data_IF_102292419925
#
_entry.id   IF_102292419925
#
_cell.length_a   1.000
_cell.length_b   1.000
_cell.length_c   1.000
_cell.angle_alpha   90.00
_cell.angle_beta   90.00
_cell.angle_gamma   90.00
#
_symmetry.space_group_name_H-M   'P 1'
#
loop_
_entity.id
_entity.type
_entity.pdbx_description
1 polymer ?
#
# COMPACT_ATOMS: atom_id res chain seq x y z
N UNK A 1 -18.30 22.09 -47.65
CA UNK A 1 -18.96 23.27 -47.67
C UNK A 1 -19.02 24.39 -46.66
N UNK A 2 -17.87 24.75 -46.14
CA UNK A 2 -17.65 26.17 -45.58
C UNK A 2 -17.77 25.45 -43.91
N UNK A 3 -16.85 25.27 -42.89
CA UNK A 3 -16.46 26.70 -42.53
C UNK A 3 -14.74 26.61 -41.54
N UNK A 4 -14.00 26.99 -42.44
CA UNK A 4 -13.09 27.78 -41.94
C UNK A 4 -12.03 27.39 -40.20
N UNK A 5 -10.57 27.05 -40.51
CA UNK A 5 -9.68 27.62 -40.27
C UNK A 5 -9.33 28.01 -38.63
N UNK A 6 -8.43 27.20 -37.80
CA UNK A 6 -7.56 27.95 -37.11
C UNK A 6 -6.33 27.95 -37.42
N UNK A 7 -6.34 29.07 -38.20
CA UNK A 7 -4.58 29.85 -38.44
C UNK A 7 -4.38 30.97 -37.56
N UNK A 8 -4.00 31.18 -36.28
CA UNK A 8 -3.85 32.54 -35.43
C UNK A 8 -2.65 31.89 -34.07
N UNK A 9 -1.44 31.97 -34.41
CA UNK A 9 -0.29 33.38 -34.46
C UNK A 9 -0.63 33.76 -32.99
N UNK A 10 0.56 33.40 -32.52
CA UNK A 10 1.14 34.28 -31.16
C UNK A 10 2.39 33.31 -30.91
N UNK A 11 3.35 33.16 -31.26
CA UNK A 11 4.48 34.25 -31.57
C UNK A 11 4.51 35.05 -30.02
N UNK A 12 6.14 34.86 -29.65
CA UNK A 12 6.61 35.48 -28.73
C UNK A 12 6.19 35.39 -27.42
N UNK A 13 6.55 34.63 -26.36
CA UNK A 13 6.83 34.34 -25.47
C UNK A 13 8.54 34.89 -24.82
N UNK A 14 8.98 35.66 -24.72
CA UNK A 14 10.12 36.27 -24.63
C UNK A 14 10.66 35.36 -23.45
N UNK A 15 12.24 35.11 -23.69
CA UNK A 15 13.02 34.83 -22.38
C UNK A 15 13.67 35.89 -21.75
N UNK A 16 12.90 36.23 -20.62
CA UNK A 16 13.91 36.96 -19.68
C UNK A 16 14.30 36.22 -18.53
N UNK A 17 15.27 36.26 -18.04
CA UNK A 17 16.53 36.75 -17.19
C UNK A 17 16.14 35.71 -15.98
N UNK A 18 16.94 34.82 -16.14
CA UNK A 18 17.57 34.09 -14.76
C UNK A 18 17.91 35.50 -14.10
N UNK A 19 17.99 35.88 -13.04
CA UNK A 19 19.05 36.41 -12.18
C UNK A 19 18.62 36.50 -10.54
N UNK A 20 20.28 35.33 -10.05
CA UNK A 20 20.49 34.68 -9.51
C UNK A 20 20.32 36.55 -7.92
N UNK A 21 19.56 36.74 -7.34
CA UNK A 21 19.09 37.89 -6.84
C UNK A 21 18.71 37.56 -5.24
N UNK A 22 19.58 37.60 -4.20
CA UNK A 22 19.52 37.46 -2.87
C UNK A 22 18.48 38.09 -2.19
N UNK A 23 17.34 38.34 -2.00
CA UNK A 23 16.33 38.95 -1.60
C UNK A 23 15.74 38.86 -0.24
N UNK A 24 16.42 38.89 0.68
CA UNK A 24 16.43 38.85 2.55
C UNK A 24 15.55 39.44 2.49
N UNK A 25 14.15 39.63 2.68
CA UNK A 25 12.94 40.57 3.21
C UNK A 25 12.86 40.20 4.76
N UNK A 26 13.74 40.86 5.49
CA UNK A 26 13.14 40.93 7.19
C UNK A 26 12.07 41.41 7.22
N UNK A 27 11.12 40.64 7.92
CA UNK A 27 9.65 41.10 8.57
C UNK A 27 9.73 40.76 10.14
N UNK A 28 10.41 42.28 10.33
CA UNK A 28 9.86 42.25 12.07
C UNK A 28 8.57 41.71 12.37
N UNK A 29 8.00 40.66 12.98
CA UNK A 29 7.23 40.65 13.86
C UNK A 29 7.77 40.44 15.17
N UNK A 30 6.90 41.42 16.13
CA UNK A 30 6.72 41.16 17.68
C UNK A 30 7.11 39.74 18.01
N UNK A 31 8.36 39.14 18.10
CA UNK A 31 7.57 37.84 18.92
C UNK A 31 7.15 37.98 20.95
N UNK A 32 6.00 37.28 20.08
CA UNK A 32 5.42 36.90 21.93
C UNK A 32 6.37 35.75 22.54
N UNK A 33 6.78 35.80 23.15
CA UNK A 33 7.79 35.17 24.50
C UNK A 33 7.29 33.98 24.59
N UNK A 34 6.85 33.18 24.01
CA UNK A 34 6.58 31.50 24.16
C UNK A 34 8.12 30.86 24.97
N UNK A 35 7.71 30.15 25.78
CA UNK A 35 8.77 29.47 26.80
C UNK A 35 9.29 28.60 26.20
N UNK A 36 10.63 28.32 25.58
CA UNK A 36 11.53 27.36 25.20
C UNK A 36 11.25 25.93 26.11
N UNK A 37 10.73 24.64 25.28
CA UNK A 37 11.01 23.35 26.07
C UNK A 37 12.62 22.92 26.42
N UNK A 38 12.93 22.92 27.33
CA UNK A 38 13.92 22.78 27.79
C UNK A 38 14.80 21.43 27.19
N UNK A 39 15.37 21.67 26.72
CA UNK A 39 16.14 20.21 25.79
C UNK A 39 16.61 19.93 26.98
N UNK A 40 16.44 18.60 27.70
CA UNK A 40 16.89 17.86 28.82
C UNK A 40 17.32 17.13 27.98
N UNK A 41 18.90 17.11 28.08
CA UNK A 41 20.18 16.53 27.69
C UNK A 41 19.84 15.39 27.76
N UNK A 42 20.00 14.41 26.48
CA UNK A 42 20.02 13.13 26.29
C UNK A 42 21.31 12.78 26.57
N UNK A 43 21.64 11.86 28.18
CA UNK A 43 22.86 11.26 28.36
C UNK A 43 22.95 10.41 27.48
N UNK A 44 24.00 9.89 27.14
CA UNK A 44 23.97 8.45 26.35
C UNK A 44 23.70 7.29 27.20
N UNK A 45 23.22 6.46 27.21
CA UNK A 45 23.36 5.11 27.82
C UNK A 45 24.00 4.12 27.74
N UNK A 46 25.01 4.25 28.41
CA UNK A 46 25.86 2.98 28.15
C UNK A 46 25.23 1.60 27.51
N UNK A 47 25.99 1.27 26.45
CA UNK A 47 25.87 0.00 25.58
C UNK A 47 25.54 -1.17 26.69
N UNK A 48 24.62 -1.85 26.46
CA UNK A 48 24.66 -3.00 27.40
C UNK A 48 25.59 -4.21 26.60
N UNK A 49 26.41 -4.32 27.91
CA UNK A 49 27.07 -5.71 27.04
C UNK A 49 26.52 -6.88 26.70
N UNK A 50 26.77 -7.16 25.53
CA UNK A 50 27.15 -8.45 24.90
C UNK A 50 26.55 -9.60 25.56
N UNK A 51 25.49 -9.83 25.34
CA UNK A 51 25.13 -11.17 26.06
C UNK A 51 25.55 -12.39 25.40
N UNK A 52 26.86 -13.06 25.69
CA UNK A 52 27.42 -14.42 24.82
C UNK A 52 25.47 -15.23 24.60
N UNK A 53 25.48 -16.30 23.23
CA UNK A 53 24.78 -16.94 23.36
C UNK A 53 24.42 -17.87 23.97
N UNK A 54 23.62 -18.51 24.54
CA UNK A 54 23.49 -19.36 25.30
C UNK A 54 24.37 -20.85 24.61
N UNK A 55 25.51 -21.80 25.42
CA UNK A 55 25.88 -22.65 25.44
C UNK A 55 24.61 -23.90 24.72
N UNK A 56 25.00 -23.99 23.77
CA UNK A 56 24.11 -25.65 23.53
C UNK A 56 25.12 -26.69 24.19
N UNK A 57 23.89 -27.42 24.74
CA UNK A 57 24.29 -28.44 25.20
C UNK A 57 24.20 -29.50 24.30
N UNK A 58 24.73 -30.63 24.09
CA UNK A 58 24.30 -31.49 22.95
C UNK A 58 23.09 -32.80 23.25
N UNK A 59 21.83 -32.21 22.21
CA UNK A 59 21.18 -33.23 22.50
C UNK A 59 21.07 -34.72 21.98
N UNK A 60 21.51 -35.83 22.47
CA UNK A 60 21.71 -37.01 22.35
C UNK A 60 20.79 -37.55 21.41
N UNK A 61 20.52 -37.53 20.57
CA UNK A 61 19.74 -38.44 19.68
C UNK A 61 19.52 -40.08 19.69
N UNK A 62 18.68 -40.58 20.27
CA UNK A 62 17.96 -41.75 20.08
C UNK A 62 17.67 -42.02 19.15
N UNK A 63 18.30 -43.35 18.38
CA UNK A 63 18.10 -43.95 17.20
C UNK A 63 16.69 -44.46 17.30
N UNK A 64 16.05 -44.82 16.79
CA UNK A 64 14.93 -45.64 16.62
C UNK A 64 14.23 -45.49 15.27
N UNK A 65 14.61 -46.29 14.52
CA UNK A 65 13.84 -46.83 13.50
C UNK A 65 13.52 -48.00 13.84
N UNK A 66 11.93 -48.87 13.84
CA UNK A 66 11.97 -49.74 12.29
C UNK A 66 10.33 -49.30 12.32
N UNK A 67 10.02 -49.25 10.64
CA UNK A 67 8.47 -50.58 10.42
C UNK A 67 7.53 -49.29 9.60
N UNK A 68 7.39 -48.87 8.76
CA UNK A 68 6.70 -48.39 7.60
C UNK A 68 5.22 -49.58 7.87
N UNK A 69 4.26 -49.72 8.19
CA UNK A 69 2.97 -50.52 7.72
C UNK A 69 2.84 -50.19 6.54
N UNK A 70 3.30 -51.39 4.91
CA UNK A 70 2.44 -50.47 3.64
C UNK A 70 1.27 -51.11 3.96
N UNK A 71 0.63 -49.70 3.99
CA UNK A 71 -1.20 -49.44 3.37
C UNK A 71 -1.02 -49.49 2.36
N UNK A 72 -1.56 -50.38 1.66
CA UNK A 72 -2.08 -50.83 -0.06
C UNK A 72 -3.37 -49.90 -0.39
N UNK A 73 -3.36 -48.72 -1.17
CA UNK A 73 -4.32 -48.15 -1.78
C UNK A 73 -5.24 -49.25 -2.39
N UNK A 74 -6.55 -49.30 -1.57
CA UNK A 74 -7.17 -49.36 -2.63
C UNK A 74 -8.46 -48.28 -3.38
N UNK A 75 -8.70 -48.57 -4.62
CA UNK A 75 -9.51 -47.53 -5.15
C UNK A 75 -10.81 -47.63 -4.43
N UNK A 76 -10.89 -46.53 -3.86
CA UNK A 76 -12.35 -45.72 -3.15
C UNK A 76 -12.52 -44.86 -3.99
N UNK A 77 -13.28 -45.13 -5.26
CA UNK A 77 -14.22 -43.62 -5.20
C UNK A 77 -14.11 -42.24 -4.69
N UNK A 78 -13.37 -41.61 -4.18
CA UNK A 78 -13.08 -40.07 -3.50
C UNK A 78 -14.75 -39.45 -4.29
N UNK A 79 -15.52 -39.74 -4.29
CA UNK A 79 -16.68 -38.63 -4.48
C UNK A 79 -16.02 -37.21 -3.76
N UNK A 80 -15.94 -36.27 -4.39
CA UNK A 80 -15.44 -34.96 -3.65
C UNK A 80 -16.59 -34.42 -3.75
N UNK A 81 -17.81 -34.20 -2.38
CA UNK A 81 -18.08 -33.60 -2.34
C UNK A 81 -17.73 -32.12 -1.45
N UNK A 82 -17.45 -30.79 -2.51
CA UNK A 82 -17.44 -29.96 -2.18
C UNK A 82 -17.96 -29.20 -1.35
N UNK A 83 -18.74 -29.23 -0.02
CA UNK A 83 -19.12 -28.81 0.92
C UNK A 83 -18.59 -27.39 1.04
N UNK A 84 -19.70 -25.97 0.30
CA UNK A 84 -19.18 -24.72 0.10
C UNK A 84 -19.85 -24.00 1.78
N UNK A 85 -18.95 -24.04 2.61
CA UNK A 85 -19.50 -23.61 3.68
C UNK A 85 -19.83 -21.99 3.65
N UNK A 86 -21.24 -21.43 3.39
CA UNK A 86 -21.33 -20.49 3.17
C UNK A 86 -20.25 -19.71 4.27
N UNK A 87 -19.59 -18.77 4.46
CA UNK A 87 -19.19 -18.05 5.63
C UNK A 87 -20.08 -16.89 5.61
N UNK A 88 -20.72 -17.11 6.98
CA UNK A 88 -21.13 -15.13 7.30
C UNK A 88 -20.52 -13.97 7.12
N UNK A 89 -21.44 -13.10 6.73
CA UNK A 89 -20.56 -11.82 6.68
C UNK A 89 -20.42 -11.21 8.30
N UNK A 90 -19.01 -11.30 7.94
CA UNK A 90 -18.42 -11.22 8.90
C UNK A 90 -19.06 -9.61 9.72
N UNK A 91 -19.04 -8.99 11.14
CA UNK A 91 -19.87 -8.09 11.50
C UNK A 91 -18.59 -6.77 12.00
N UNK A 92 -17.95 -5.82 11.24
CA UNK A 92 -16.89 -5.44 11.33
C UNK A 92 -16.66 -4.14 12.71
N UNK A 93 -18.02 -4.12 12.66
CA UNK A 93 -18.68 -3.25 13.93
C UNK A 93 -17.72 -3.56 15.03
N UNK A 94 -17.78 -4.83 15.37
CA UNK A 94 -17.64 -5.34 16.81
C UNK A 94 -16.86 -6.52 16.70
N UNK A 95 -16.01 -6.60 15.42
CA UNK A 95 -14.75 -7.33 16.08
C UNK A 95 -14.13 -7.49 17.01
N UNK A 96 -13.85 -9.01 17.26
CA UNK A 96 -13.31 -9.42 18.84
C UNK A 96 -12.26 -10.07 18.57
N UNK A 97 -11.71 -10.76 17.39
CA UNK A 97 -10.84 -11.93 16.98
C UNK A 97 -10.05 -11.30 16.40
N UNK A 98 -8.61 -11.44 16.16
CA UNK A 98 -8.07 -10.96 15.26
C UNK A 98 -7.83 -11.77 13.63
N UNK A 99 -8.62 -13.10 13.56
CA UNK A 99 -8.96 -13.27 12.88
C UNK A 99 -10.47 -12.46 12.09
N UNK A 100 -11.46 -12.07 12.69
CA UNK A 100 -12.21 -11.31 12.03
C UNK A 100 -11.61 -9.78 11.92
N UNK A 101 -10.49 -9.10 12.55
CA UNK A 101 -10.19 -7.96 12.53
C UNK A 101 -9.58 -8.19 10.95
N UNK A 102 -8.87 -9.10 10.81
CA UNK A 102 -7.91 -9.57 9.53
C UNK A 102 -9.07 -9.47 8.28
N UNK A 103 -10.25 -10.53 8.51
CA UNK A 103 -11.48 -9.88 7.67
C UNK A 103 -11.88 -8.78 7.66
N UNK A 104 -11.91 -8.04 8.26
CA UNK A 104 -12.82 -6.78 8.10
C UNK A 104 -11.62 -5.68 7.31
N UNK A 105 -10.41 -5.73 7.79
CA UNK A 105 -9.16 -5.27 6.93
C UNK A 105 -8.91 -5.52 4.96
N UNK A 106 -9.55 -7.07 5.14
CA UNK A 106 -9.19 -7.24 3.85
C UNK A 106 -10.46 -6.71 3.15
N UNK A 107 -11.85 -6.71 3.78
CA UNK A 107 -13.48 -6.59 3.33
C UNK A 107 -12.63 -4.86 2.69
N UNK A 108 -12.21 -4.27 3.70
CA UNK A 108 -12.02 -2.55 3.72
C UNK A 108 -11.16 -2.45 2.49
N UNK A 109 -10.52 -2.60 1.99
CA UNK A 109 -9.23 -3.03 1.19
C UNK A 109 -10.66 -3.25 -0.29
N UNK A 110 -11.06 -4.44 -0.47
CA UNK A 110 -11.94 -4.52 -1.34
C UNK A 110 -12.63 -3.45 -2.28
N UNK A 111 -13.45 -2.99 -1.15
CA UNK A 111 -13.81 -2.07 -1.23
C UNK A 111 -13.71 -0.54 -1.40
N UNK A 112 -12.39 -0.15 -1.45
CA UNK A 112 -11.34 0.26 -1.88
C UNK A 112 -10.94 0.49 -3.38
N UNK A 113 -10.73 -0.59 -3.68
CA UNK A 113 -10.01 -1.68 -4.76
C UNK A 113 -11.24 -1.07 -5.96
N UNK A 114 -12.40 -1.86 -5.06
CA UNK A 114 -13.73 -1.27 -6.22
C UNK A 114 -13.74 -0.20 -6.30
N UNK A 115 -13.79 1.08 -5.63
CA UNK A 115 -13.65 2.48 -6.12
C UNK A 115 -13.01 2.80 -6.92
N UNK A 116 -11.22 2.43 -6.42
CA UNK A 116 -10.59 3.10 -7.39
C UNK A 116 -10.39 2.37 -9.46
N UNK A 117 -11.35 1.00 -9.42
CA UNK A 117 -11.60 0.73 -10.69
C UNK A 117 -12.63 1.50 -11.14
N UNK A 118 -13.28 1.93 -10.40
CA UNK A 118 -14.33 2.37 -10.65
C UNK A 118 -14.14 3.75 -11.08
N UNK A 119 -13.39 4.47 -10.83
CA UNK A 119 -12.72 6.08 -10.59
C UNK A 119 -11.67 5.64 -12.35
N UNK A 120 -11.01 4.87 -12.48
CA UNK A 120 -9.94 4.14 -13.30
C UNK A 120 -10.73 3.88 -14.55
N UNK A 121 -12.08 3.02 -14.59
CA UNK A 121 -12.86 3.04 -15.79
C UNK A 121 -12.96 4.20 -16.17
N UNK A 122 -13.85 5.01 -15.50
CA UNK A 122 -14.31 6.75 -15.67
C UNK A 122 -12.88 7.23 -16.51
N UNK A 123 -12.09 7.36 -15.84
CA UNK A 123 -10.76 7.91 -16.59
C UNK A 123 -10.41 8.10 -18.11
N UNK A 124 -10.24 6.19 -17.67
CA UNK A 124 -9.93 5.60 -19.19
C UNK A 124 -10.64 6.11 -20.24
N UNK A 125 -12.36 6.02 -20.06
CA UNK A 125 -13.37 6.54 -21.06
C UNK A 125 -13.83 7.92 -21.81
N UNK A 126 -12.94 8.64 -20.76
CA UNK A 126 -12.38 9.94 -21.12
C UNK A 126 -11.04 10.26 -22.00
N UNK A 127 -10.48 9.28 -22.11
CA UNK A 127 -9.02 9.36 -22.38
C UNK A 127 -9.16 9.18 -23.85
N UNK A 128 -8.44 9.87 -25.10
CA UNK A 128 -8.06 9.36 -26.42
C UNK A 128 -7.36 7.68 -26.28
N UNK A 129 -6.80 7.17 -27.57
CA UNK A 129 -6.75 6.00 -27.24
C UNK A 129 -4.86 5.81 -27.13
N UNK A 130 -3.97 6.91 -27.51
CA UNK A 130 -2.66 6.47 -26.98
C UNK A 130 -2.94 7.00 -25.54
N UNK A 131 -3.89 7.78 -24.87
CA UNK A 131 -3.52 8.33 -23.64
C UNK A 131 -4.01 7.08 -22.54
N UNK A 132 -5.00 6.51 -23.41
CA UNK A 132 -5.53 4.79 -22.46
C UNK A 132 -4.06 4.17 -21.68
N UNK A 133 -3.89 4.08 -23.71
CA UNK A 133 -1.89 2.94 -23.05
C UNK A 133 -1.84 3.44 -22.23
N UNK A 134 -0.96 4.44 -21.87
CA UNK A 134 -0.43 5.81 -21.33
C UNK A 134 -0.58 5.22 -19.79
N UNK A 135 -2.37 5.48 -19.93
CA UNK A 135 -3.11 4.94 -18.23
C UNK A 135 -2.59 3.89 -17.92
N UNK A 136 -2.96 2.81 -18.92
CA UNK A 136 -2.94 1.17 -18.59
C UNK A 136 -1.48 0.75 -17.94
N UNK A 137 -0.25 1.51 -19.08
CA UNK A 137 0.92 1.44 -18.44
C UNK A 137 1.53 1.71 -17.21
N UNK A 138 0.53 2.70 -16.59
CA UNK A 138 1.09 3.63 -15.03
C UNK A 138 0.49 2.83 -14.17
N UNK A 139 -0.64 2.54 -14.27
CA UNK A 139 -1.36 1.50 -13.20
C UNK A 139 -0.85 0.70 -13.26
N UNK A 140 -0.34 -0.77 -14.25
CA UNK A 140 0.24 -1.76 -14.37
C UNK A 140 1.51 -1.60 -13.16
N UNK A 141 2.51 0.12 -13.47
CA UNK A 141 3.77 -0.12 -12.53
C UNK A 141 3.13 0.31 -11.27
N UNK A 142 1.85 1.37 -11.07
CA UNK A 142 1.73 1.38 -9.49
C UNK A 142 1.06 0.43 -8.86
N UNK A 143 0.04 -0.54 -9.30
CA UNK A 143 0.06 -2.33 -8.81
C UNK A 143 1.14 -2.72 -8.53
N UNK A 144 2.44 -2.42 -8.93
CA UNK A 144 3.66 -3.48 -8.99
C UNK A 144 4.39 -2.21 -7.28
N UNK A 145 4.22 -1.07 -7.58
CA UNK A 145 4.22 -0.73 -6.36
C UNK A 145 3.74 -0.69 -5.16
N UNK A 146 2.48 -0.82 -5.33
CA UNK A 146 1.59 -1.00 -4.30
C UNK A 146 1.77 -2.61 -3.21
N UNK A 147 2.18 -3.35 -4.23
CA UNK A 147 2.16 -4.40 -3.85
C UNK A 147 3.30 -4.71 -2.92
N UNK A 148 4.54 -4.02 -3.46
CA UNK A 148 6.17 -4.35 -3.09
C UNK A 148 6.12 -3.58 -1.72
N UNK A 149 5.20 -2.33 -1.50
CA UNK A 149 5.29 -1.21 -0.31
C UNK A 149 4.43 -1.97 0.13
N UNK A 150 3.28 -2.89 0.37
CA UNK A 150 2.79 -3.23 0.97
C UNK A 150 3.04 -4.53 1.74
N UNK A 151 3.93 -5.50 1.10
CA UNK A 151 4.54 -6.50 1.39
C UNK A 151 6.15 -6.02 2.45
N UNK A 152 6.77 -4.41 2.25
CA UNK A 152 7.87 -4.28 2.88
C UNK A 152 6.94 -3.59 4.36
N UNK A 153 5.96 -2.58 4.40
CA UNK A 153 5.09 -2.79 5.44
C UNK A 153 4.88 -3.60 6.53
N UNK A 154 4.72 -4.49 5.88
CA UNK A 154 4.42 -5.95 6.58
C UNK A 154 4.98 -6.88 7.54
N UNK A 155 6.28 -6.79 6.71
CA UNK A 155 7.32 -7.71 6.74
C UNK A 155 7.91 -7.64 8.02
N UNK A 156 8.11 -6.64 8.68
CA UNK A 156 8.17 -7.06 10.39
C UNK A 156 7.36 -8.07 10.99
N UNK A 157 6.20 -8.21 10.97
CA UNK A 157 5.04 -9.13 11.45
C UNK A 157 5.03 -10.45 10.75
N UNK A 158 6.24 -11.05 9.45
CA UNK A 158 5.69 -12.38 8.92
C UNK A 158 5.30 -13.15 9.93
N UNK A 159 4.42 -14.10 9.84
CA UNK A 159 4.27 -15.44 10.08
C UNK A 159 3.04 -15.12 11.63
N UNK A 160 3.27 -13.62 12.09
CA UNK A 160 2.50 -13.00 13.13
C UNK A 160 1.13 -12.86 12.41
N UNK A 161 -0.20 -13.45 13.65
CA UNK A 161 -1.48 -13.07 13.32
C UNK A 161 -1.77 -11.62 13.27
N UNK A 162 -0.79 -10.63 13.40
CA UNK A 162 -1.43 -9.43 12.98
C UNK A 162 -0.80 -9.18 11.30
N UNK A 163 0.01 -9.79 11.04
CA UNK A 163 0.44 -9.37 9.73
C UNK A 163 -0.82 -9.44 8.68
N UNK A 164 -1.37 -9.65 8.83
CA UNK A 164 -2.58 -9.62 7.48
C UNK A 164 -3.36 -8.28 7.78
N UNK A 165 -3.96 -7.81 8.92
CA UNK A 165 -4.38 -6.71 9.28
C UNK A 165 -3.25 -5.45 8.73
N UNK A 166 -2.18 -5.08 9.39
CA UNK A 166 -0.92 -4.71 8.66
C UNK A 166 -1.08 -3.99 6.91
N UNK A 167 -0.72 -5.69 6.32
CA UNK A 167 -0.86 -5.83 4.71
C UNK A 167 -2.44 -5.08 4.14
N UNK A 168 -3.56 -5.73 4.36
CA UNK A 168 -4.64 -5.31 3.74
C UNK A 168 -5.03 -3.77 4.02
N UNK A 169 -4.64 -3.18 5.74
CA UNK A 169 -4.32 -1.98 5.90
C UNK A 169 -3.91 -0.91 5.21
N UNK A 170 -2.51 -1.36 4.45
CA UNK A 170 -1.89 -0.89 3.57
C UNK A 170 -2.44 -0.79 2.56
N UNK A 171 -3.02 -2.19 1.79
CA UNK A 171 -3.26 -1.81 0.52
C UNK A 171 -4.57 -0.97 0.12
N UNK A 172 -5.60 -0.96 1.10
CA UNK A 172 -6.62 0.38 1.65
C UNK A 172 -5.82 1.51 1.16
N UNK A 173 -5.01 1.98 1.86
CA UNK A 173 -4.50 3.33 2.09
C UNK A 173 -4.00 3.74 1.02
N UNK A 174 -2.95 2.84 0.17
CA UNK A 174 -2.19 2.81 -0.96
C UNK A 174 -3.22 3.19 -2.17
N UNK A 175 -4.00 2.38 -2.40
CA UNK A 175 -5.55 1.83 -2.75
C UNK A 175 -6.23 3.52 -3.11
N UNK A 176 -6.44 4.20 -2.01
CA UNK A 176 -7.07 5.51 -1.74
C UNK A 176 -6.69 6.60 -1.62
N UNK A 177 -5.36 6.83 -1.60
CA UNK A 177 -4.05 7.54 -2.14
C UNK A 177 -4.54 7.85 -3.72
N UNK A 178 -4.08 6.43 -4.79
CA UNK A 178 -4.75 6.33 -5.93
C UNK A 178 -6.06 6.54 -6.67
N UNK A 179 -6.82 6.28 -5.76
CA UNK A 179 -7.77 6.79 -6.59
C UNK A 179 -8.53 8.77 -6.13
N UNK A 180 -7.59 9.06 -5.92
CA UNK A 180 -7.65 10.60 -5.51
C UNK A 180 -6.98 11.09 -6.41
N UNK A 181 -5.92 10.78 -6.58
CA UNK A 181 -4.96 11.27 -8.09
C UNK A 181 -5.84 10.77 -9.29
N UNK A 182 -6.30 9.61 -9.55
CA UNK A 182 -7.27 9.51 -10.76
C UNK A 182 -8.35 10.06 -10.97
N UNK A 183 -8.95 10.40 -9.77
CA UNK A 183 -10.49 11.49 -9.51
C UNK A 183 -9.48 12.90 -10.26
N UNK A 184 -8.87 13.23 -9.12
CA UNK A 184 -8.02 14.64 -9.80
C UNK A 184 -7.68 14.61 -11.05
N UNK A 185 -6.85 14.03 -12.00
CA UNK A 185 -7.02 13.93 -13.34
C UNK A 185 -8.59 13.63 -14.83
N UNK A 186 -9.74 12.87 -13.87
CA UNK A 186 -10.50 12.52 -14.68
C UNK A 186 -11.07 14.49 -14.59
N UNK A 187 -11.03 14.73 -13.51
CA UNK A 187 -11.74 16.25 -13.29
C UNK A 187 -10.78 16.88 -14.40
N UNK A 188 -9.29 17.10 -14.04
CA UNK A 188 -8.41 17.81 -15.54
C UNK A 188 -9.38 17.77 -17.06
N UNK A 189 -9.35 16.43 -16.93
CA UNK A 189 -10.09 15.96 -18.56
C UNK A 189 -11.34 16.17 -19.11
N UNK A 190 -11.99 16.84 -18.12
CA UNK A 190 -13.84 17.21 -18.24
C UNK A 190 -13.11 18.86 -19.20
N UNK A 191 -14.42 18.69 -19.54
CA UNK A 191 -14.39 19.78 -20.62
C UNK A 191 -15.29 21.15 -20.00
#
# INVERSE_FOLDING_TARGET
MFITKRLTGLLAILLLAIAPGCFIRNQDSPQAASPSPTQTASTPTPAAPAVAPPEETPQTAPEAEPTAPEVSPTPETATSSSSQVAVAPTDCANAQTQAEINQCAQASYVTADAELNRVYQNLKTSLNSQEQEELIDAELAWIDYRDETCDAESSQYEGGSIQPTIYYGCLERVTAERTAELQQQLEQSQP
#
